data_IF_111358381706
#
_entry.id   IF_111358381706
#
_cell.length_a   1.000
_cell.length_b   1.000
_cell.length_c   1.000
_cell.angle_alpha   90.00
_cell.angle_beta   90.00
_cell.angle_gamma   90.00
#
_symmetry.space_group_name_H-M   'P 1'
#
loop_
_entity.id
_entity.type
_entity.pdbx_description
1 polymer ?
#
# COMPACT_ATOMS: atom_id res chain seq x y z
N UNK A 1 -3.49 -2.17 6.92
CA UNK A 1 -2.42 -1.42 6.41
C UNK A 1 -1.73 -1.69 4.66
N UNK A 2 -1.84 -3.37 4.96
CA UNK A 2 -1.71 -3.71 3.77
C UNK A 2 -2.02 -3.27 2.40
N UNK A 3 -3.54 -2.64 2.52
CA UNK A 3 -4.15 -2.55 1.14
C UNK A 3 -3.67 -1.20 1.15
N UNK A 4 -3.41 -0.55 2.36
CA UNK A 4 -2.79 1.33 1.79
C UNK A 4 -2.02 1.22 1.07
N UNK A 5 -0.81 0.59 2.06
CA UNK A 5 0.79 0.47 1.07
C UNK A 5 0.98 -0.11 -0.37
N UNK A 6 0.10 -1.07 -0.59
CA UNK A 6 0.09 -1.46 -1.94
C UNK A 6 -0.71 -0.21 -3.12
N UNK A 7 -1.90 0.30 -2.73
CA UNK A 7 -2.45 1.41 -3.08
C UNK A 7 -1.27 2.48 -3.53
N UNK A 8 -0.44 2.89 -2.60
CA UNK A 8 0.36 3.75 -3.02
C UNK A 8 1.95 3.67 -3.45
N UNK A 9 2.19 2.32 -3.26
CA UNK A 9 2.96 1.35 -4.44
C UNK A 9 2.75 1.75 -6.04
N UNK A 10 1.75 1.02 -5.56
CA UNK A 10 0.74 0.94 -7.09
C UNK A 10 0.51 1.86 -7.99
N UNK A 11 0.34 3.20 -7.79
CA UNK A 11 0.78 4.65 -8.18
C UNK A 11 2.04 5.17 -9.06
N UNK A 12 3.44 4.49 -8.40
CA UNK A 12 4.30 4.65 -8.95
C UNK A 12 4.62 3.35 -9.47
N UNK A 13 4.55 3.74 -11.09
CA UNK A 13 4.83 2.43 -11.76
C UNK A 13 6.45 1.97 -12.43
N UNK A 14 6.80 2.97 -12.43
CA UNK A 14 8.66 2.89 -11.99
C UNK A 14 8.82 2.04 -10.45
N UNK A 15 8.46 2.06 -9.58
CA UNK A 15 8.64 1.75 -8.36
C UNK A 15 8.86 2.97 -7.33
N UNK A 16 8.98 2.77 -5.97
CA UNK A 16 9.28 3.74 -5.08
C UNK A 16 10.19 3.49 -4.12
N UNK A 17 10.49 4.12 -3.24
CA UNK A 17 11.32 3.55 -2.23
C UNK A 17 10.51 3.37 -0.75
N UNK A 18 11.08 3.31 0.26
CA UNK A 18 10.52 3.11 1.94
C UNK A 18 10.09 4.55 2.27
N UNK A 19 11.19 5.44 2.09
CA UNK A 19 11.11 7.14 2.39
C UNK A 19 9.94 6.86 2.20
N UNK A 20 9.36 7.71 0.40
CA UNK A 20 8.08 8.01 0.16
C UNK A 20 7.31 7.09 0.12
N UNK A 21 7.66 6.34 0.15
CA UNK A 21 5.80 5.50 0.72
C UNK A 21 5.84 5.59 2.41
N UNK A 22 6.39 5.76 3.01
CA UNK A 22 6.21 6.17 4.36
C UNK A 22 5.64 7.75 4.58
N UNK A 23 6.19 8.27 3.75
CA UNK A 23 5.70 9.71 3.29
C UNK A 23 4.35 9.92 3.06
N UNK A 24 3.53 9.51 1.65
CA UNK A 24 2.64 8.99 0.91
C UNK A 24 1.39 8.76 1.75
N UNK A 25 1.93 7.01 2.78
CA UNK A 25 1.20 6.68 3.55
C UNK A 25 0.69 7.46 4.98
N UNK A 26 1.64 8.34 5.17
CA UNK A 26 1.35 9.41 6.18
C UNK A 26 0.56 10.63 6.24
N UNK A 27 0.13 10.56 4.44
CA UNK A 27 -1.16 11.68 4.19
C UNK A 27 -2.96 10.91 4.76
N UNK A 28 -2.63 9.77 4.94
CA UNK A 28 -4.02 9.22 6.08
C UNK A 28 -3.78 8.29 6.87
N UNK A 29 -2.39 8.32 7.26
CA UNK A 29 -2.00 7.34 8.42
C UNK A 29 -1.34 7.59 9.30
N UNK A 30 -0.80 7.66 10.45
CA UNK A 30 0.28 8.21 11.28
C UNK A 30 0.84 6.87 11.56
N UNK A 31 1.52 6.75 10.81
CA UNK A 31 2.75 5.61 11.04
C UNK A 31 4.36 6.24 10.96
N UNK A 32 5.17 5.97 11.23
CA UNK A 32 6.41 5.81 11.39
C UNK A 32 7.45 4.41 10.24
N UNK A 33 8.82 5.43 10.27
CA UNK A 33 9.53 4.34 8.74
C UNK A 33 9.42 2.91 9.39
N UNK A 34 9.61 3.08 10.75
CA UNK A 34 10.11 1.76 11.38
C UNK A 34 8.73 0.34 11.69
N UNK A 35 7.50 1.82 11.53
CA UNK A 35 6.47 0.76 11.39
C UNK A 35 6.11 -0.04 9.74
N UNK A 36 6.80 0.71 8.85
CA UNK A 36 6.68 0.62 7.54
C UNK A 36 7.41 -0.56 7.32
N UNK A 37 8.70 -0.89 7.34
CA UNK A 37 9.39 -1.95 7.01
C UNK A 37 8.83 -3.29 7.68
N UNK A 38 8.20 -3.41 8.81
CA UNK A 38 7.57 -5.25 8.37
C UNK A 38 6.79 -5.48 7.53
N UNK A 39 6.13 -4.34 7.10
CA UNK A 39 4.94 -4.60 6.21
C UNK A 39 5.10 -4.90 4.73
N UNK A 40 6.30 -4.08 4.49
CA UNK A 40 7.00 -4.02 2.88
C UNK A 40 7.51 -5.56 3.36
N UNK A 41 8.41 -5.78 4.12
CA UNK A 41 9.02 -7.25 4.55
C UNK A 41 7.53 -8.29 3.53
N UNK A 42 6.37 -8.38 4.70
CA UNK A 42 5.63 -8.96 4.36
C UNK A 42 5.20 -9.32 3.09
N UNK A 43 4.55 -8.09 2.53
CA UNK A 43 4.30 -8.02 1.31
C UNK A 43 5.27 -8.56 0.19
N UNK A 44 6.93 -8.28 0.62
CA UNK A 44 7.64 -8.76 -0.46
C UNK A 44 7.99 -10.30 -0.40
N UNK A 45 8.03 -10.79 0.97
CA UNK A 45 7.63 -12.42 1.09
C UNK A 45 6.54 -13.14 0.36
N UNK A 46 5.10 -12.35 0.53
CA UNK A 46 3.87 -12.45 -0.11
C UNK A 46 4.04 -12.46 -1.56
N UNK A 47 4.84 -12.11 -2.20
CA UNK A 47 5.05 -11.59 -3.46
C UNK A 47 4.23 -10.21 -4.20
N UNK A 48 3.58 -9.90 -3.38
CA UNK A 48 3.32 -8.43 -3.63
C UNK A 48 3.48 -7.53 -4.12
N UNK A 49 5.18 -7.25 -3.32
CA UNK A 49 5.67 -6.33 -3.65
C UNK A 49 7.31 -6.82 -4.64
N UNK A 50 8.14 -6.48 -5.18
CA UNK A 50 9.31 -7.17 -5.91
C UNK A 50 10.44 -5.72 -5.53
N UNK A 51 11.37 -6.24 -5.10
CA UNK A 51 12.04 -5.32 -4.35
C UNK A 51 13.81 -5.44 -5.84
N UNK A 52 13.82 -3.83 -6.09
CA UNK A 52 15.31 -3.98 -6.64
C UNK A 52 16.00 -2.93 -6.34
N UNK A 53 17.47 -2.92 -6.51
CA UNK A 53 18.25 -1.78 -6.27
C UNK A 53 18.66 -0.86 -7.20
N UNK A 54 18.64 0.38 -7.09
CA UNK A 54 19.17 1.62 -7.98
C UNK A 54 20.37 2.13 -7.58
N UNK A 55 20.80 2.55 -8.11
CA UNK A 55 22.09 3.56 -7.54
C UNK A 55 21.40 5.06 -8.04
N UNK A 56 21.48 5.93 -6.89
CA UNK A 56 21.01 7.27 -6.59
C UNK A 56 22.35 7.74 -6.17
N UNK A 57 22.64 9.30 -6.72
CA UNK A 57 23.92 9.61 -6.29
C UNK A 57 25.17 9.08 -5.62
N UNK A 58 25.40 7.79 -5.85
CA UNK A 58 26.18 7.04 -5.69
C UNK A 58 26.24 6.10 -4.78
N UNK A 59 24.84 5.96 -4.19
CA UNK A 59 24.46 5.21 -3.34
C UNK A 59 23.70 4.02 -3.72
N UNK A 60 23.30 3.38 -3.25
CA UNK A 60 22.20 2.05 -3.78
C UNK A 60 21.18 2.45 -2.80
N UNK A 61 19.93 2.76 -3.57
CA UNK A 61 18.69 2.89 -3.08
C UNK A 61 17.62 1.53 -2.97
N UNK A 62 16.84 0.99 -2.32
CA UNK A 62 16.31 -0.32 -2.26
C UNK A 62 14.66 0.10 -3.11
N UNK A 63 14.16 -0.19 -3.79
CA UNK A 63 13.00 0.09 -4.53
C UNK A 63 11.96 -1.20 -4.10
N UNK A 64 10.54 -0.62 -4.41
CA UNK A 64 9.49 -1.69 -4.11
C UNK A 64 8.61 -1.50 -5.55
N UNK A 65 8.14 -2.29 -6.22
CA UNK A 65 7.14 -2.27 -7.20
C UNK A 65 6.55 -3.03 -7.06
N UNK A 66 5.10 -2.77 -7.55
CA UNK A 66 3.95 -3.84 -7.25
C UNK A 66 3.62 -4.90 -7.99
N UNK A 67 3.84 -6.42 -7.96
CA UNK A 67 3.67 -7.55 -8.60
C UNK A 67 2.42 -7.49 -9.75
N UNK A 68 1.97 -7.99 -10.08
CA UNK A 68 0.78 -9.03 -10.47
C UNK A 68 0.20 -9.57 -9.77
N UNK A 69 0.50 -10.42 -8.57
CA UNK A 69 -0.16 -10.58 -7.42
C UNK A 69 -0.87 -9.96 -6.55
N UNK A 70 0.65 -8.45 -6.29
CA UNK A 70 -0.09 -7.15 -5.36
C UNK A 70 -0.77 -6.92 -6.01
N UNK A 71 -1.18 -6.52 -7.09
CA UNK A 71 -2.18 -5.24 -8.38
C UNK A 71 -3.24 -6.79 -8.42
N UNK A 72 -3.71 -7.73 -8.54
CA UNK A 72 -4.58 -8.52 -7.85
C UNK A 72 -5.05 -8.40 -6.26
N UNK A 73 -3.91 -8.47 -5.48
CA UNK A 73 -4.78 -8.55 -4.10
C UNK A 73 -5.21 -7.45 -4.02
N UNK A 74 -4.65 -5.90 -4.22
CA UNK A 74 -5.28 -4.82 -4.20
C UNK A 74 -6.45 -4.36 -4.84
N UNK A 75 -6.74 -5.20 -5.51
CA UNK A 75 -8.44 -4.92 -6.56
C UNK A 75 -9.28 -5.47 -5.44
N UNK A 76 -8.91 -6.61 -4.84
CA UNK A 76 -9.67 -7.70 -3.78
C UNK A 76 -9.99 -6.53 -2.73
N UNK A 77 -8.93 -6.17 -1.95
CA UNK A 77 -9.01 -4.98 -0.91
C UNK A 77 -10.05 -3.77 -1.23
N UNK A 78 -9.90 -3.28 -2.80
CA UNK A 78 -10.64 -2.56 -3.21
C UNK A 78 -12.13 -2.86 -2.97
N UNK A 79 -12.70 -3.99 -3.65
CA UNK A 79 -14.08 -4.48 -3.60
C UNK A 79 -14.50 -4.90 -2.11
N UNK A 80 -13.32 -4.88 -1.36
CA UNK A 80 -14.32 -5.24 0.23
C UNK A 80 -14.50 -4.34 1.08
N UNK A 81 -13.61 -2.76 0.45
CA UNK A 81 -13.64 -1.27 1.21
C UNK A 81 -14.63 -1.15 0.60
N UNK A 82 -14.96 -1.29 -0.91
CA UNK A 82 -16.40 -0.51 -1.52
C UNK A 82 -17.29 -1.29 -0.87
N UNK A 83 -17.34 -2.54 -0.68
CA UNK A 83 -18.93 -2.90 -0.02
C UNK A 83 -18.68 -2.92 1.29
N UNK A 84 -17.68 -2.29 1.99
CA UNK A 84 -17.78 -1.96 3.78
C UNK A 84 -18.40 -1.24 3.76
N UNK A 85 -17.76 -0.01 3.11
CA UNK A 85 -18.45 1.48 3.09
C UNK A 85 -19.67 1.84 2.24
N UNK A 86 -20.34 0.68 2.05
CA UNK A 86 -21.37 0.57 1.74
C UNK A 86 -22.43 0.73 2.75
N UNK A 87 -22.33 -0.87 3.58
CA UNK A 87 -22.93 -1.06 4.54
C UNK A 87 -22.74 0.27 5.45
N UNK A 88 -21.53 0.53 5.77
CA UNK A 88 -21.42 1.87 7.07
C UNK A 88 -22.65 2.82 6.22
N UNK A 89 -22.27 3.36 5.37
CA UNK A 89 -23.17 4.34 4.90
C UNK A 89 -25.13 4.56 4.96
N UNK A 90 -25.25 2.89 4.80
CA UNK A 90 -26.85 2.29 4.30
C UNK A 90 -27.11 2.64 5.90
N UNK A 91 -26.10 2.34 7.09
CA UNK A 91 -26.38 2.21 8.10
C UNK A 91 -26.87 3.62 9.20
N UNK A 92 -26.34 4.78 8.17
CA UNK A 92 -26.10 5.85 8.22
C UNK A 92 -27.48 6.68 8.26
N UNK A 93 -27.52 5.89 6.76
CA UNK A 93 -29.03 6.45 6.25
C UNK A 93 -30.56 5.52 6.39
N UNK A 94 -29.82 4.66 6.77
CA UNK A 94 -30.61 3.52 7.36
C UNK A 94 -31.81 3.41 8.67
N UNK A 95 -30.28 3.73 9.46
CA UNK A 95 -30.79 4.06 11.01
C UNK A 95 -31.70 5.06 10.95
N UNK A 96 -32.42 5.82 10.23
CA UNK A 96 -33.24 7.14 10.17
C UNK A 96 -35.03 6.45 9.82
N UNK A 97 -34.71 5.22 9.62
CA UNK A 97 -36.28 4.89 9.72
C UNK A 97 -36.91 3.94 10.57
#
# INVERSE_FOLDING_TARGET
MDAIVLAVVSREKEGTYGYKITQDVRRVLDVSESTMYPVLRRLQKDECLEVYDMEFGGRNRRYYRITEQGSAQLSLYEAEWIRYSEKITALFEGGQN
#
